data_IF_606715879452
#
_entry.id   IF_606715879452
#
_cell.length_a   1.000
_cell.length_b   1.000
_cell.length_c   1.000
_cell.angle_alpha   90.00
_cell.angle_beta   90.00
_cell.angle_gamma   90.00
#
_symmetry.space_group_name_H-M   'P 1'
#
loop_
_entity.id
_entity.type
_entity.pdbx_description
1 polymer ?
#
# COMPACT_ATOMS: atom_id res chain seq x y z
N UNK A 1 2.50 -5.92 3.77
CA UNK A 1 2.30 -7.45 3.05
C UNK A 1 0.99 -7.62 2.94
N UNK A 2 1.15 -7.96 1.29
CA UNK A 2 -0.21 -8.32 0.47
C UNK A 2 -0.49 -9.47 1.02
N UNK A 3 -1.65 -10.22 -0.36
CA UNK A 3 -2.58 -11.72 0.16
C UNK A 3 -1.36 -12.94 0.45
N UNK A 4 0.03 -12.50 0.59
CA UNK A 4 0.77 -13.61 1.21
C UNK A 4 1.04 -13.42 2.80
N UNK A 5 0.47 -12.75 3.77
CA UNK A 5 0.39 -12.04 4.36
C UNK A 5 -0.75 -13.30 5.80
N UNK A 6 -1.09 -13.52 5.67
CA UNK A 6 -2.08 -14.72 6.04
C UNK A 6 -1.26 -16.15 6.19
N UNK A 7 -1.01 -16.28 5.38
CA UNK A 7 0.51 -17.55 4.66
C UNK A 7 1.20 -17.73 5.53
N UNK A 8 2.55 -17.02 5.97
CA UNK A 8 3.09 -16.42 6.68
C UNK A 8 2.89 -16.47 7.72
N UNK A 9 1.81 -15.69 8.26
CA UNK A 9 1.60 -15.50 10.13
C UNK A 9 1.21 -16.95 10.70
N UNK A 10 0.61 -17.92 9.60
CA UNK A 10 -0.05 -19.07 9.70
C UNK A 10 1.66 -19.89 9.89
N UNK A 11 2.58 -19.70 9.36
CA UNK A 11 3.81 -20.66 9.63
C UNK A 11 3.68 -21.71 8.03
N UNK A 12 2.72 -21.27 7.01
CA UNK A 12 2.34 -21.75 5.74
C UNK A 12 3.68 -21.80 5.17
N UNK A 13 4.12 -20.36 5.06
CA UNK A 13 4.71 -19.95 3.88
C UNK A 13 6.03 -19.40 5.37
N UNK A 14 7.47 -19.53 4.80
CA UNK A 14 8.38 -18.82 4.60
C UNK A 14 9.07 -17.95 4.25
N UNK A 15 9.64 -16.61 4.98
CA UNK A 15 10.53 -15.80 3.77
C UNK A 15 11.89 -16.50 3.54
N UNK A 16 12.38 -16.66 2.28
CA UNK A 16 13.48 -16.72 2.00
C UNK A 16 14.05 -15.80 1.31
N UNK A 17 15.83 -15.43 1.51
CA UNK A 17 16.56 -14.68 1.19
C UNK A 17 16.10 -13.16 1.68
N UNK A 18 16.33 -13.17 3.00
CA UNK A 18 16.28 -11.93 3.29
C UNK A 18 16.70 -10.68 2.88
N UNK A 19 18.10 -10.93 2.59
CA UNK A 19 18.90 -9.74 2.40
C UNK A 19 18.35 -9.28 1.30
N UNK A 20 17.42 -9.88 0.94
CA UNK A 20 16.56 -9.39 -1.43
C UNK A 20 15.52 -8.88 -1.26
N UNK A 21 15.25 -7.64 -1.08
CA UNK A 21 14.43 -6.62 -1.43
C UNK A 21 14.08 -5.10 -2.47
N UNK A 22 12.93 -5.00 -2.12
CA UNK A 22 12.89 -3.78 -3.25
C UNK A 22 11.37 -2.98 -2.71
N UNK A 23 11.67 -1.98 -2.56
CA UNK A 23 10.67 -0.83 -2.47
C UNK A 23 9.46 -1.22 -3.41
N UNK A 24 8.40 -1.37 -2.94
CA UNK A 24 7.21 -1.38 -3.57
C UNK A 24 5.98 -0.30 -3.51
N UNK A 25 6.32 0.76 -4.36
CA UNK A 25 5.54 2.19 -3.77
C UNK A 25 4.27 2.01 -4.38
N UNK A 26 3.09 2.76 -3.62
CA UNK A 26 2.25 2.54 -3.90
C UNK A 26 1.04 4.14 -4.39
N UNK A 27 1.36 4.34 -5.68
CA UNK A 27 0.72 5.24 -6.35
C UNK A 27 -1.15 5.09 -6.81
N UNK A 28 -1.59 6.67 -6.24
CA UNK A 28 -2.42 6.96 -6.80
C UNK A 28 -2.68 7.21 -8.45
N UNK A 29 -3.51 6.98 -9.40
CA UNK A 29 -3.73 7.50 -10.71
C UNK A 29 -4.99 7.63 -10.83
N UNK A 30 -5.18 8.99 -11.56
CA UNK A 30 -6.41 9.52 -12.12
C UNK A 30 -5.96 10.43 -12.97
N UNK A 31 -7.46 10.73 -14.13
CA UNK A 31 -7.55 11.50 -15.45
C UNK A 31 -6.99 13.00 -15.02
N UNK A 32 -7.82 13.79 -14.05
CA UNK A 32 -7.88 15.44 -13.94
C UNK A 32 -6.95 15.67 -12.68
N UNK A 33 -6.48 16.85 -12.62
CA UNK A 33 -5.76 17.37 -11.71
C UNK A 33 -7.06 17.26 -10.32
N UNK A 34 -5.57 16.92 -9.23
CA UNK A 34 -6.86 16.50 -7.96
C UNK A 34 -7.09 18.20 -7.17
N UNK A 35 -6.59 19.04 -7.64
CA UNK A 35 -7.33 20.50 -7.24
C UNK A 35 -8.68 20.45 -7.87
N UNK A 36 -9.19 19.71 -8.85
CA UNK A 36 -10.46 19.90 -9.18
C UNK A 36 -11.48 19.26 -9.20
N UNK A 37 -11.55 18.55 -8.32
CA UNK A 37 -12.01 17.39 -7.48
C UNK A 37 -12.34 17.21 -6.08
N UNK A 38 -13.36 17.83 -5.34
CA UNK A 38 -12.85 17.67 -3.71
C UNK A 38 -13.19 16.24 -3.14
N UNK A 39 -14.00 15.99 -3.90
CA UNK A 39 -14.22 14.40 -3.49
C UNK A 39 -13.16 13.03 -4.07
N UNK A 40 -12.41 13.61 -4.71
CA UNK A 40 -11.46 12.92 -5.21
C UNK A 40 -10.39 13.01 -4.52
N UNK A 41 -10.08 14.26 -3.98
CA UNK A 41 -9.06 14.93 -3.28
C UNK A 41 -9.17 14.17 -1.64
N UNK A 42 -10.57 14.41 -0.99
CA UNK A 42 -10.69 13.85 0.10
C UNK A 42 -10.65 12.24 0.45
N UNK A 43 -10.86 11.85 -0.95
CA UNK A 43 -10.21 10.15 -1.09
C UNK A 43 -8.85 9.39 -1.28
N UNK A 44 -8.46 10.18 -1.93
CA UNK A 44 -6.89 10.13 -2.00
C UNK A 44 -5.97 10.72 -0.72
N UNK A 45 -6.27 11.70 -0.16
CA UNK A 45 -5.77 11.94 1.40
C UNK A 45 -5.95 11.28 2.15
N UNK A 46 -7.45 10.72 2.24
CA UNK A 46 -7.67 9.59 2.99
C UNK A 46 -7.35 7.98 3.21
N UNK A 47 -6.66 7.80 2.05
CA UNK A 47 -6.15 6.44 1.52
C UNK A 47 -4.02 6.93 1.66
N UNK A 48 -4.14 7.97 1.37
CA UNK A 48 -2.80 8.16 1.79
C UNK A 48 -2.19 8.15 3.06
N UNK A 49 -3.45 8.72 4.23
CA UNK A 49 -2.99 8.61 5.34
C UNK A 49 -2.99 7.35 6.24
N UNK A 50 -3.99 6.27 5.33
CA UNK A 50 -4.57 5.30 6.05
C UNK A 50 -3.30 4.37 5.80
N UNK A 51 -2.47 4.51 4.79
CA UNK A 51 -1.56 3.66 3.70
C UNK A 51 -0.43 3.77 5.08
N UNK A 52 0.12 5.08 5.13
CA UNK A 52 1.29 5.39 6.22
C UNK A 52 0.94 4.94 7.29
N UNK A 53 -0.28 4.56 8.10
CA UNK A 53 -0.55 3.48 9.24
C UNK A 53 -0.25 2.57 9.07
N UNK A 54 -0.63 2.14 7.84
CA UNK A 54 -0.14 0.23 7.43
C UNK A 54 0.99 0.00 7.52
N UNK A 55 2.10 1.01 7.15
CA UNK A 55 3.18 0.65 6.92
C UNK A 55 4.02 0.71 8.08
N UNK A 56 3.79 -0.44 8.49
CA UNK A 56 4.66 -0.76 9.49
C UNK A 56 5.68 -2.13 9.00
#
# INVERSE_FOLDING_TARGET
MWDVKPFLDQGRLIQVLHDYGQSANVWAVYPTRLAHSGKLRACVEFLQAHFAQLSI
#
